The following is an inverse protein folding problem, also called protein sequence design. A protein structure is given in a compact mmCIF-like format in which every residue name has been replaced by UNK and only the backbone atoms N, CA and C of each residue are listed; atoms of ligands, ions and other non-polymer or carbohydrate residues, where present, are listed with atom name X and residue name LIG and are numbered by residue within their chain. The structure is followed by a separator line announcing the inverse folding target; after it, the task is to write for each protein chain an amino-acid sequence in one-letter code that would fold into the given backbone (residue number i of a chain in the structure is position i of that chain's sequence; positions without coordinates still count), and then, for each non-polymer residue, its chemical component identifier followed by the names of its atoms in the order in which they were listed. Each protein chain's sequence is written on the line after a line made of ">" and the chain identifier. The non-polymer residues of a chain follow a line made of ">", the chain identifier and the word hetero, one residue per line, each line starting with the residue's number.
data_IF_122282963976
#
_entry.id   IF_122282963976
#
_cell.length_a   1.000
_cell.length_b   1.000
_cell.length_c   1.000
_cell.angle_alpha   90.00
_cell.angle_beta   90.00
_cell.angle_gamma   90.00
#
_symmetry.space_group_name_H-M   'P 1'
#
loop_
_entity.id
_entity.type
_entity.pdbx_description
1 polymer ?
#
# COMPACT_ATOMS: atom_id res chain seq x y z
N UNK A 1 11.23 -6.15 -8.89
CA UNK A 1 12.40 -6.69 -9.82
C UNK A 1 13.50 -7.24 -9.44
N UNK A 2 14.42 -7.29 -8.20
CA UNK A 2 15.25 -8.20 -7.49
C UNK A 2 15.18 -9.31 -7.14
N UNK A 3 13.96 -9.10 -6.08
CA UNK A 3 12.94 -10.19 -6.18
C UNK A 3 12.25 -11.41 -6.79
N UNK A 4 11.67 -10.87 -7.93
CA UNK A 4 11.73 -11.46 -8.96
C UNK A 4 12.64 -12.73 -9.82
N UNK A 5 14.02 -11.36 -9.83
CA UNK A 5 14.83 -12.33 -10.67
C UNK A 5 16.07 -13.46 -9.77
N UNK A 6 15.95 -13.10 -8.25
CA UNK A 6 16.53 -14.02 -7.20
C UNK A 6 15.82 -14.75 -6.37
N UNK A 7 14.69 -14.73 -6.10
CA UNK A 7 13.61 -15.46 -5.15
C UNK A 7 13.62 -14.89 -3.67
N UNK A 8 12.90 -14.80 -3.25
CA UNK A 8 12.63 -13.97 -1.79
C UNK A 8 13.73 -14.47 -0.52
N UNK A 9 13.58 -16.00 -1.08
CA UNK A 9 14.62 -16.37 0.41
C UNK A 9 16.09 -15.98 0.24
N UNK A 10 17.07 -15.89 -1.60
CA UNK A 10 17.78 -15.58 -1.40
C UNK A 10 18.15 -13.68 -1.31
N UNK A 11 16.68 -13.36 -2.10
CA UNK A 11 16.93 -11.83 -1.96
C UNK A 11 17.42 -11.40 -0.86
N UNK A 12 16.79 -11.96 0.62
CA UNK A 12 17.03 -11.21 2.02
C UNK A 12 18.45 -11.97 2.41
N UNK A 13 18.81 -13.36 2.01
CA UNK A 13 20.07 -13.67 2.10
C UNK A 13 21.39 -13.02 1.68
N UNK A 14 21.00 -12.53 0.53
CA UNK A 14 22.41 -11.83 -0.33
C UNK A 14 22.37 -10.43 0.53
N UNK A 15 21.24 -9.15 0.27
CA UNK A 15 21.58 -8.14 1.59
C UNK A 15 22.41 -7.93 2.50
N UNK A 16 22.19 -9.18 3.04
CA UNK A 16 23.31 -9.13 4.51
C UNK A 16 24.71 -10.11 4.06
N UNK A 17 24.34 -11.26 3.36
CA UNK A 17 26.02 -11.58 2.90
C UNK A 17 26.50 -11.11 1.98
N UNK A 18 26.17 -10.14 1.07
CA UNK A 18 26.85 -9.71 -0.31
C UNK A 18 26.16 -8.22 -0.37
N UNK A 19 25.71 -7.15 0.29
CA UNK A 19 25.56 -5.63 0.24
C UNK A 19 26.47 -5.40 -0.97
N UNK A 20 27.99 -5.02 -1.41
CA UNK A 20 28.14 -4.65 -2.33
C UNK A 20 27.57 -4.99 -3.41
N UNK A 21 27.53 -6.20 -3.42
CA UNK A 21 26.47 -7.09 -4.94
C UNK A 21 25.34 -6.78 -5.04
N UNK A 22 24.41 -6.67 -3.57
CA UNK A 22 23.31 -6.47 -4.29
C UNK A 22 23.49 -4.77 -4.36
N UNK A 23 24.26 -4.12 -4.22
CA UNK A 23 24.40 -2.42 -4.72
C UNK A 23 24.27 -2.70 -6.11
N UNK A 24 25.45 -3.63 -6.94
CA UNK A 24 25.76 -4.05 -8.25
C UNK A 24 24.38 -4.11 -8.81
N UNK A 25 23.91 -5.45 -8.55
CA UNK A 25 22.36 -5.53 -8.58
C UNK A 25 21.37 -4.37 -8.98
N UNK A 26 21.09 -3.22 -7.73
CA UNK A 26 20.36 -2.64 -7.98
C UNK A 26 20.43 -1.43 -8.92
N UNK A 27 21.53 -1.52 -9.21
CA UNK A 27 22.41 -0.10 -10.13
C UNK A 27 21.57 -0.28 -11.75
N UNK A 28 22.38 -1.80 -12.15
CA UNK A 28 21.86 -2.36 -13.34
C UNK A 28 20.05 -2.48 -13.34
N UNK A 29 19.57 -2.76 -12.36
CA UNK A 29 17.99 -2.75 -12.37
C UNK A 29 17.08 -1.55 -12.52
N UNK A 30 17.89 -0.14 -11.57
CA UNK A 30 17.64 1.34 -11.98
C UNK A 30 18.18 1.86 -13.29
N UNK A 31 19.10 1.27 -13.90
CA UNK A 31 19.46 1.72 -15.04
C UNK A 31 18.81 0.98 -16.66
N UNK A 32 18.01 -0.47 -16.12
CA UNK A 32 17.37 -0.78 -16.68
C UNK A 32 16.17 -0.29 -16.86
N UNK A 33 15.38 0.24 -15.46
CA UNK A 33 14.35 0.81 -15.60
C UNK A 33 14.49 2.39 -16.42
N UNK A 34 15.46 2.86 -16.52
CA UNK A 34 15.54 4.10 -16.66
C UNK A 34 15.32 4.22 -18.18
N UNK A 35 15.69 3.00 -18.80
CA UNK A 35 15.84 2.43 -20.33
C UNK A 35 14.25 2.01 -20.87
N UNK A 36 13.61 1.26 -20.01
CA UNK A 36 12.73 0.94 -20.32
C UNK A 36 11.12 2.21 -20.19
N UNK A 37 11.65 2.82 -19.24
CA UNK A 37 10.66 4.35 -18.97
C UNK A 37 10.71 5.26 -20.28
N UNK A 38 12.15 5.59 -20.70
CA UNK A 38 12.36 6.13 -21.71
C UNK A 38 11.44 6.09 -23.08
N UNK A 39 11.47 4.29 -23.19
CA UNK A 39 10.77 3.81 -24.26
C UNK A 39 9.61 3.67 -23.89
N UNK A 40 9.37 3.76 -23.28
CA UNK A 40 7.40 3.57 -23.04
C UNK A 40 6.84 4.79 -23.33
N UNK A 41 7.29 6.02 -22.88
CA UNK A 41 7.37 7.39 -23.61
C UNK A 41 7.83 7.42 -24.80
N UNK A 42 8.55 6.83 -25.77
CA UNK A 42 8.94 7.02 -27.10
C UNK A 42 7.50 6.04 -27.57
N UNK A 43 7.26 5.28 -27.57
CA UNK A 43 6.39 4.23 -28.14
C UNK A 43 4.60 4.79 -28.04
N UNK A 44 4.28 5.26 -26.59
CA UNK A 44 2.98 5.52 -26.07
C UNK A 44 2.45 7.06 -26.28
N UNK A 45 4.13 8.33 -26.74
CA UNK A 45 3.52 9.57 -26.52
C UNK A 45 2.89 9.96 -24.76
N UNK A 46 3.23 9.19 -24.15
CA UNK A 46 2.18 9.13 -22.63
C UNK A 46 3.30 10.56 -21.82
N UNK A 47 2.29 11.42 -21.47
CA UNK A 47 2.81 12.48 -20.32
C UNK A 47 3.65 12.17 -19.05
N UNK A 48 4.91 12.92 -19.45
CA UNK A 48 6.20 12.68 -18.32
C UNK A 48 6.18 13.28 -17.04
N UNK A 49 6.38 12.68 -15.90
CA UNK A 49 6.57 13.59 -14.95
C UNK A 49 5.74 12.43 -13.52
N UNK A 50 4.63 11.74 -14.30
CA UNK A 50 4.06 10.64 -13.59
C UNK A 50 4.68 9.29 -13.17
N UNK A 51 4.92 9.34 -12.16
CA UNK A 51 5.48 7.24 -11.44
C UNK A 51 5.16 7.00 -10.47
N UNK A 52 4.60 5.57 -10.83
CA UNK A 52 4.15 4.54 -9.62
C UNK A 52 5.13 3.49 -9.98
N UNK A 53 5.69 3.63 -8.36
CA UNK A 53 6.46 2.25 -8.42
C UNK A 53 5.37 1.52 -7.61
N UNK A 54 5.93 -0.28 -7.97
CA UNK A 54 5.38 -1.77 -6.86
C UNK A 54 6.94 -2.25 -6.12
N UNK A 55 6.71 -1.77 -4.51
CA UNK A 55 7.48 -2.20 -3.94
C UNK A 55 7.35 -3.32 -3.01
N UNK A 56 6.60 -4.42 -3.07
CA UNK A 56 5.91 -5.07 -1.88
C UNK A 56 7.27 -5.91 -1.13
N UNK A 57 8.48 -6.11 -1.81
CA UNK A 57 9.44 -6.88 -0.83
C UNK A 57 10.21 -5.81 0.12
N UNK A 58 10.22 -4.60 0.19
CA UNK A 58 10.83 -3.98 -0.01
C UNK A 58 10.42 -3.68 2.25
N UNK A 59 9.04 -3.44 2.33
CA UNK A 59 8.69 -3.46 3.69
C UNK A 59 8.63 -4.58 4.73
N UNK A 60 9.41 -5.44 4.21
CA UNK A 60 10.03 -7.01 4.65
C UNK A 60 11.35 -6.54 5.44
N UNK A 61 12.07 -5.35 4.64
CA UNK A 61 13.22 -5.09 5.85
C UNK A 61 12.70 -4.08 6.88
N UNK A 62 13.73 -4.29 7.63
CA UNK A 62 13.55 -2.97 8.45
C UNK A 62 14.03 -1.85 8.15
N UNK A 63 13.34 -0.33 8.94
CA UNK A 63 13.95 0.54 8.53
C UNK A 63 15.55 0.92 7.92
N UNK A 64 16.35 0.06 8.92
CA UNK A 64 17.47 0.64 8.40
C UNK A 64 18.08 0.06 7.22
N UNK A 65 17.72 -1.22 6.70
CA UNK A 65 17.90 -1.59 5.71
C UNK A 65 16.97 -1.43 4.50
N UNK A 66 16.12 -0.80 4.87
CA UNK A 66 15.12 -0.18 4.27
C UNK A 66 15.69 1.44 3.65
N UNK A 67 16.54 2.11 4.34
CA UNK A 67 17.08 3.01 4.13
C UNK A 67 18.69 2.78 3.00
N UNK A 68 18.90 1.51 3.88
CA UNK A 68 20.56 1.05 2.99
C UNK A 68 20.00 0.85 1.40
N UNK A 69 19.04 -0.05 1.45
CA UNK A 69 18.83 -0.96 0.00
C UNK A 69 17.86 -0.28 -0.92
N UNK A 70 16.79 0.42 -0.99
CA UNK A 70 15.70 0.58 -1.13
C UNK A 70 15.30 1.99 -1.43
N UNK A 71 15.59 2.88 -0.43
CA UNK A 71 15.45 4.26 -0.51
C UNK A 71 16.31 5.14 -1.69
N UNK A 72 17.30 5.09 -1.51
CA UNK A 72 18.41 5.87 -2.04
C UNK A 72 18.09 5.51 -3.83
N UNK A 73 17.42 4.38 -4.69
CA UNK A 73 17.40 3.96 -5.67
C UNK A 73 15.77 4.43 -6.07
N UNK A 74 14.67 4.20 -5.15
CA UNK A 74 13.62 4.92 -5.36
C UNK A 74 13.24 6.18 -5.73
N UNK A 75 14.00 6.96 -4.56
CA UNK A 75 14.16 8.31 -4.46
C UNK A 75 14.73 8.78 -5.78
N UNK A 76 15.96 8.31 -6.19
CA UNK A 76 16.43 8.73 -7.82
C UNK A 76 15.23 8.48 -8.97
N UNK A 77 14.38 7.40 -8.85
CA UNK A 77 13.73 7.48 -9.97
C UNK A 77 12.47 8.52 -10.00
N UNK A 78 11.90 8.43 -8.66
CA UNK A 78 10.81 9.37 -8.50
C UNK A 78 11.42 10.93 -8.62
N UNK A 79 13.00 11.42 -8.27
CA UNK A 79 13.29 12.25 -9.09
C UNK A 79 13.13 12.74 -10.48
N UNK A 80 13.62 11.54 -11.15
CA UNK A 80 13.82 11.55 -12.09
C UNK A 80 12.26 11.34 -13.13
N UNK A 81 11.44 10.64 -12.73
CA UNK A 81 10.20 10.81 -13.84
C UNK A 81 9.60 10.71 -12.91
N UNK A 82 8.91 11.44 -11.73
CA UNK A 82 7.97 11.15 -10.90
C UNK A 82 7.76 12.78 -10.18
N UNK A 83 8.51 13.72 -11.10
CA UNK A 83 8.30 15.06 -10.71
C UNK A 83 6.95 16.01 -10.89
N UNK A 84 5.60 15.30 -11.46
CA UNK A 84 4.63 16.00 -11.17
C UNK A 84 3.78 15.19 -10.30
N UNK A 85 3.64 14.08 -10.44
CA UNK A 85 2.63 13.04 -9.59
C UNK A 85 4.02 11.84 -9.27
N UNK A 86 3.53 10.86 -8.04
CA UNK A 86 4.25 9.77 -7.21
C UNK A 86 3.14 9.12 -6.45
N UNK A 87 3.25 7.85 -6.87
CA UNK A 87 2.38 6.53 -5.93
C UNK A 87 2.97 5.59 -6.23
N UNK A 88 2.85 4.97 -4.83
CA UNK A 88 3.15 3.49 -4.39
C UNK A 88 1.81 2.63 -4.39
N UNK A 89 2.52 1.54 -4.39
CA UNK A 89 1.86 0.12 -4.26
C UNK A 89 3.05 -0.54 -3.52
N UNK A 90 2.42 -1.37 -2.07
CA UNK A 90 2.91 -2.39 -1.58
C UNK A 90 2.05 -2.95 -0.40
N UNK A 91 2.34 -4.37 -1.12
CA UNK A 91 1.54 -5.40 -0.22
C UNK A 91 2.31 -5.73 1.22
N UNK A 92 3.28 -4.91 1.74
CA UNK A 92 4.06 -5.52 3.11
C UNK A 92 3.64 -3.99 3.32
N UNK A 93 4.08 -4.29 5.35
CA UNK A 93 4.58 -2.95 6.21
C UNK A 93 4.87 -2.09 5.28
N UNK A 94 4.13 -1.06 6.06
CA UNK A 94 4.58 0.15 5.53
C UNK A 94 4.75 1.54 6.94
N UNK A 95 4.40 1.21 7.71
CA UNK A 95 4.45 1.68 9.09
C UNK A 95 6.21 2.13 9.46
N UNK A 96 6.84 1.54 9.37
CA UNK A 96 7.91 1.99 10.22
C UNK A 96 9.17 2.89 8.70
N UNK A 97 8.18 2.71 7.52
CA UNK A 97 9.19 3.62 6.43
C UNK A 97 7.63 5.05 6.25
N UNK A 98 6.73 5.04 7.15
CA UNK A 98 5.54 5.67 6.27
C UNK A 98 5.93 7.39 5.96
N UNK A 99 7.01 7.96 7.03
CA UNK A 99 7.81 9.13 7.16
C UNK A 99 8.52 8.99 6.32
N UNK A 100 9.25 8.17 5.06
CA UNK A 100 9.50 8.12 3.96
C UNK A 100 8.72 8.40 2.97
N UNK A 101 7.75 7.62 3.03
CA UNK A 101 6.61 7.63 2.13
C UNK A 101 6.30 8.77 1.87
N UNK A 102 6.00 9.88 2.86
CA UNK A 102 4.88 11.40 3.08
C UNK A 102 5.73 12.27 2.62
N UNK A 103 7.28 12.32 3.64
CA UNK A 103 7.97 13.08 3.82
C UNK A 103 9.02 13.47 2.66
N UNK A 104 9.74 12.55 2.57
CA UNK A 104 11.03 12.18 1.48
C UNK A 104 10.49 11.99 0.55
N UNK A 105 9.94 10.86 -0.23
CA UNK A 105 8.97 10.20 -1.76
C UNK A 105 8.23 11.16 -2.04
N UNK A 106 7.33 12.07 -0.80
CA UNK A 106 5.82 12.88 -1.46
C UNK A 106 5.42 12.18 -2.47
N UNK A 107 5.00 10.89 -2.42
CA UNK A 107 4.21 9.81 -2.56
C UNK A 107 2.42 10.94 -2.30
N UNK A 108 1.85 11.29 -3.89
CA UNK A 108 0.50 11.17 -3.41
C UNK A 108 -0.30 10.20 -3.08
N UNK A 109 -0.41 9.18 -3.58
CA UNK A 109 -1.33 7.93 -3.53
C UNK A 109 -0.79 7.12 -3.11
N UNK A 110 -1.05 5.82 -2.40
CA UNK A 110 -0.44 4.92 -1.85
C UNK A 110 -1.49 3.62 -1.67
N UNK A 111 -1.40 2.57 -2.24
CA UNK A 111 -2.19 1.21 -2.46
C UNK A 111 -1.56 0.37 -1.19
N UNK A 112 -2.35 0.34 -0.04
CA UNK A 112 -1.54 -0.59 0.80
C UNK A 112 -1.97 -1.96 1.09
N UNK A 113 -1.72 -2.93 1.54
CA UNK A 113 -1.80 -3.94 1.83
C UNK A 113 -2.36 -5.09 3.12
N UNK A 114 -3.33 -5.57 3.14
CA UNK A 114 -3.81 -6.50 4.04
C UNK A 114 -3.38 -6.17 5.86
N UNK A 115 -1.77 -6.76 5.95
CA UNK A 115 -1.44 -6.87 6.80
C UNK A 115 -0.72 -5.37 7.44
N UNK A 116 -1.44 -4.64 6.89
CA UNK A 116 -0.56 -3.01 7.21
C UNK A 116 -1.95 -2.75 8.75
N UNK A 117 -1.07 -1.53 9.60
CA UNK A 117 -2.16 -1.05 10.64
C UNK A 117 -2.89 0.19 10.10
N UNK A 118 -3.85 -0.22 9.56
CA UNK A 118 -4.83 0.69 8.85
C UNK A 118 -5.24 2.17 9.29
N UNK A 119 -4.89 2.22 11.18
CA UNK A 119 -4.88 2.98 12.32
C UNK A 119 -3.83 3.44 12.27
N UNK A 120 -2.31 2.95 12.20
CA UNK A 120 -0.91 4.03 12.24
C UNK A 120 -0.93 4.54 11.18
N UNK A 121 -1.37 3.96 9.77
CA UNK A 121 -1.30 4.72 8.45
C UNK A 121 -2.05 6.19 8.24
N UNK A 122 -3.69 5.86 8.74
CA UNK A 122 -4.33 7.08 8.51
C UNK A 122 -3.48 7.92 8.96
N UNK A 123 -3.29 7.97 10.54
CA UNK A 123 -2.78 8.76 11.49
C UNK A 123 -1.18 9.52 10.99
N UNK A 124 -0.21 8.90 10.33
CA UNK A 124 0.72 9.02 9.46
C UNK A 124 0.42 9.79 8.30
N UNK A 125 -0.38 9.41 7.18
CA UNK A 125 -0.80 9.62 5.84
C UNK A 125 -1.62 10.55 6.03
N UNK A 126 -2.89 11.11 6.86
CA UNK A 126 -3.70 12.22 7.46
C UNK A 126 -2.89 13.99 6.40
N UNK A 127 -3.51 13.98 5.63
CA UNK A 127 -3.22 15.12 4.91
C UNK A 127 -1.81 15.38 4.22
N UNK A 128 -1.41 14.41 3.94
CA UNK A 128 0.00 14.07 3.19
C UNK A 128 -0.46 13.29 1.98
N UNK A 129 -0.77 12.27 2.05
CA UNK A 129 -1.14 11.55 1.16
C UNK A 129 -2.33 10.82 1.26
N UNK A 130 -3.01 10.44 -0.25
CA UNK A 130 -4.06 9.93 -0.10
C UNK A 130 -3.95 7.96 -0.01
N UNK A 131 -4.51 7.42 0.21
CA UNK A 131 -4.47 5.98 0.30
C UNK A 131 -6.02 5.12 0.45
N UNK A 132 -5.55 4.03 -0.37
CA UNK A 132 -6.37 2.73 -0.54
C UNK A 132 -6.40 1.27 -0.10
N UNK A 133 -7.15 0.88 0.20
CA UNK A 133 -6.89 -0.47 0.95
C UNK A 133 -7.33 -0.47 2.46
N UNK A 134 -7.28 -1.30 3.49
CA UNK A 134 -6.88 -2.27 3.28
C UNK A 134 -8.00 -3.40 4.08
N UNK A 135 -8.68 -3.71 3.15
CA UNK A 135 -9.92 -4.73 3.88
C UNK A 135 -9.43 -6.05 3.52
N UNK A 136 -9.51 -6.54 4.27
CA UNK A 136 -9.09 -8.01 4.44
C UNK A 136 -9.61 -9.13 3.62
N UNK A 137 -9.64 -8.70 2.12
CA UNK A 137 -10.37 -9.83 1.54
C UNK A 137 -10.74 -11.11 2.16
N UNK A 138 -10.11 -11.83 2.36
CA UNK A 138 -10.09 -13.51 3.03
C UNK A 138 -11.29 -13.10 3.47
N UNK A 139 -12.10 -12.60 4.12
CA UNK A 139 -13.76 -12.17 5.28
C UNK A 139 -14.50 -12.71 3.73
N UNK A 140 -14.58 -12.17 2.52
CA UNK A 140 -15.33 -12.57 1.40
C UNK A 140 -15.38 -13.49 0.80
N UNK A 141 -14.65 -14.85 1.17
CA UNK A 141 -14.41 -15.71 0.97
C UNK A 141 -15.46 -16.94 2.12
N UNK A 142 -15.43 -16.65 3.47
CA UNK A 142 -16.01 -17.30 4.45
C UNK A 142 -17.34 -17.18 4.32
N UNK A 143 -18.08 -16.77 3.48
CA UNK A 143 -19.52 -16.87 3.06
C UNK A 143 -20.49 -15.98 4.09
N UNK A 144 -19.94 -15.17 5.52
CA UNK A 144 -20.79 -14.21 6.52
C UNK A 144 -20.45 -12.89 5.87
N UNK A 145 -22.13 -12.38 5.46
CA UNK A 145 -22.39 -11.00 5.41
C UNK A 145 -21.54 -9.91 6.49
N UNK A 146 -21.59 -10.44 7.90
CA UNK A 146 -21.49 -10.03 9.18
C UNK A 146 -19.81 -10.06 9.27
N UNK A 147 -18.84 -10.77 8.39
CA UNK A 147 -18.12 -10.37 8.73
C UNK A 147 -17.38 -9.48 7.69
N UNK A 148 -17.45 -9.24 6.53
CA UNK A 148 -17.45 -7.70 5.59
C UNK A 148 -18.41 -6.86 5.90
N UNK A 149 -19.22 -6.94 6.67
CA UNK A 149 -19.54 -5.42 7.48
C UNK A 149 -18.69 -5.13 8.58
N UNK A 150 -18.24 -6.26 9.46
CA UNK A 150 -17.28 -5.97 10.60
C UNK A 150 -16.12 -5.41 9.80
N UNK A 151 -15.54 -5.89 8.90
CA UNK A 151 -14.13 -5.35 8.05
C UNK A 151 -13.96 -4.27 7.57
N UNK A 152 -15.52 -3.79 6.58
CA UNK A 152 -15.79 -2.45 6.19
C UNK A 152 -16.10 -1.49 7.09
N UNK A 153 -16.69 -1.82 8.55
CA UNK A 153 -16.74 -0.69 9.41
C UNK A 153 -15.36 -0.70 10.02
N UNK A 154 -14.54 -1.12 9.94
CA UNK A 154 -13.35 -1.18 10.71
C UNK A 154 -12.06 -0.16 9.89
N UNK A 155 -12.72 -0.50 8.94
CA UNK A 155 -11.93 0.01 8.12
C UNK A 155 -12.22 1.58 7.57
N UNK A 156 -13.42 1.98 7.43
CA UNK A 156 -14.00 2.89 7.56
C UNK A 156 -13.55 3.95 9.08
N UNK A 157 -14.20 3.30 10.19
CA UNK A 157 -13.89 3.85 11.27
C UNK A 157 -12.26 4.34 11.61
N UNK A 158 -11.27 3.44 11.38
CA UNK A 158 -10.21 4.21 11.41
C UNK A 158 -9.52 5.11 10.59
N UNK A 159 -9.80 4.59 9.31
CA UNK A 159 -9.54 5.47 7.89
C UNK A 159 -9.91 7.11 7.62
N UNK A 160 -10.98 6.53 7.16
CA UNK A 160 -12.37 7.87 6.63
C UNK A 160 -12.12 9.26 7.49
N UNK A 161 -12.01 9.09 8.92
CA UNK A 161 -12.35 10.10 9.39
C UNK A 161 -11.58 11.81 8.99
N UNK A 162 -11.74 12.78 8.57
CA UNK A 162 -10.81 13.57 8.03
C UNK A 162 -10.78 13.59 6.53
N UNK A 163 -11.27 12.52 5.82
CA UNK A 163 -10.69 12.38 4.16
C UNK A 163 -9.44 11.62 3.96
N UNK A 164 -9.12 11.53 2.67
CA UNK A 164 -8.04 11.37 2.14
C UNK A 164 -7.53 9.77 2.09
N UNK A 165 -9.04 9.02 2.53
CA UNK A 165 -8.78 7.44 2.30
C UNK A 165 -10.11 7.17 1.05
N UNK A 166 -9.64 5.85 0.23
CA UNK A 166 -10.44 5.00 -0.55
C UNK A 166 -10.49 3.96 0.09
N UNK A 167 -11.83 3.46 0.30
CA UNK A 167 -12.00 2.13 0.63
C UNK A 167 -12.18 0.94 -0.27
N UNK A 168 -10.77 -0.08 -0.18
CA UNK A 168 -10.64 -0.99 -1.22
C UNK A 168 -10.12 -1.98 -0.81
N UNK A 169 -9.89 -3.16 -1.17
CA UNK A 169 -9.48 -4.23 -0.60
C UNK A 169 -7.73 -3.84 -0.33
N UNK A 170 -7.11 -4.80 0.37
CA UNK A 170 -5.75 -4.50 0.89
C UNK A 170 -4.96 -5.51 -0.12
N UNK A 171 -4.33 -5.03 -1.27
CA UNK A 171 -3.53 -5.53 -2.33
C UNK A 171 -4.39 -5.79 -3.53
N UNK A 172 -4.70 -6.72 -3.96
CA UNK A 172 -5.41 -7.06 -4.65
C UNK A 172 -6.38 -8.28 -4.38
N UNK A 173 -7.88 -8.71 -5.20
CA UNK A 173 -9.02 -9.47 -5.21
C UNK A 173 -8.42 -10.60 -5.77
N UNK A 174 -8.34 -11.75 -5.25
CA UNK A 174 -7.85 -13.01 -5.56
C UNK A 174 -8.95 -13.75 -6.18
N UNK A 175 -8.23 -15.09 -7.33
CA UNK A 175 -9.54 -16.16 -8.14
C UNK A 175 -9.88 -16.64 -6.73
N UNK A 176 -11.37 -17.23 -7.35
CA UNK A 176 -12.45 -17.38 -6.42
C UNK A 176 -13.17 -16.62 -5.38
N UNK A 177 -13.02 -15.65 -5.05
CA UNK A 177 -13.89 -14.55 -4.53
C UNK A 177 -15.09 -14.28 -5.29
N UNK A 178 -16.41 -14.80 -4.42
CA UNK A 178 -17.75 -14.93 -4.90
C UNK A 178 -17.96 -13.15 -5.46
N UNK A 179 -18.48 -13.06 -6.39
CA UNK A 179 -18.91 -11.85 -6.93
C UNK A 179 -20.17 -10.88 -6.21
N UNK A 180 -20.58 -11.78 -5.80
CA UNK A 180 -22.18 -11.78 -5.26
C UNK A 180 -21.31 -10.55 -3.65
N UNK A 181 -20.54 -10.88 -3.19
CA UNK A 181 -20.06 -10.97 -1.76
C UNK A 181 -19.24 -9.61 -1.78
N UNK A 182 -18.44 -9.50 -2.97
CA UNK A 182 -17.39 -8.55 -3.66
C UNK A 182 -18.95 -7.12 -3.75
N UNK A 183 -19.12 -7.34 -4.40
CA UNK A 183 -20.89 -6.13 -4.34
C UNK A 183 -21.37 -5.92 -3.81
N UNK A 184 -21.40 -6.83 -2.53
CA UNK A 184 -22.15 -6.63 -1.22
C UNK A 184 -21.04 -5.50 -0.21
N UNK A 185 -20.08 -6.06 -0.40
CA UNK A 185 -18.85 -4.96 0.36
C UNK A 185 -18.88 -3.61 -0.20
N UNK A 186 -18.94 -3.37 -1.26
CA UNK A 186 -18.70 -2.35 -2.09
C UNK A 186 -20.26 -1.38 -2.05
N UNK A 187 -21.26 -2.40 -1.98
CA UNK A 187 -23.14 -1.31 -1.43
C UNK A 187 -22.64 -1.21 0.04
N UNK A 188 -22.03 -1.46 1.08
CA UNK A 188 -21.95 -1.68 2.19
C UNK A 188 -21.05 -0.31 2.61
N UNK A 189 -20.12 -0.66 2.39
CA UNK A 189 -19.22 0.72 1.53
C UNK A 189 -19.80 2.14 1.64
N UNK A 190 -20.54 2.28 0.33
CA UNK A 190 -20.88 3.14 -0.21
C UNK A 190 -22.52 3.46 0.73
N UNK A 191 -22.55 2.49 1.93
CA UNK A 191 -23.91 3.10 2.83
C UNK A 191 -23.06 3.64 4.10
N UNK A 192 -22.19 3.10 5.03
CA UNK A 192 -21.33 3.61 6.15
C UNK A 192 -20.65 4.35 5.86
N UNK A 193 -20.02 4.43 4.54
CA UNK A 193 -18.51 5.47 4.13
C UNK A 193 -19.11 7.18 4.25
N UNK A 194 -20.36 7.33 3.61
CA UNK A 194 -20.80 8.47 4.01
C UNK A 194 -20.65 9.99 4.60
N UNK A 195 -20.07 10.80 4.36
CA UNK A 195 -19.55 11.55 4.88
C UNK A 195 -21.07 12.50 5.19
N UNK A 196 -20.57 13.19 6.40
CA UNK A 196 -19.44 13.39 8.04
C UNK A 196 -19.40 11.64 8.29
N UNK A 197 -18.44 11.06 8.67
CA UNK A 197 -18.40 9.92 9.44
C UNK A 197 -19.18 10.30 10.90
N UNK A 198 -20.07 9.23 10.64
CA UNK A 198 -20.80 9.16 12.13
C UNK A 198 -20.85 7.76 12.73
N UNK A 199 -20.55 7.70 13.98
CA UNK A 199 -20.58 6.40 15.12
C UNK A 199 -22.50 5.76 14.26
N UNK A 200 -23.52 6.43 14.24
CA UNK A 200 -24.53 5.76 14.12
C UNK A 200 -24.64 4.63 12.70
N UNK A 201 -23.58 5.77 11.91
CA UNK A 201 -23.38 4.63 10.67
C UNK A 201 -23.41 3.24 10.90
N UNK A 202 -22.50 3.23 11.80
CA UNK A 202 -21.93 1.84 12.17
C UNK A 202 -22.76 0.60 13.07
N UNK A 203 -23.46 -0.48 12.48
CA UNK A 203 -23.90 -1.48 12.76
C UNK A 203 -23.19 -2.50 13.81
N UNK A 204 -22.04 -2.37 13.61
CA UNK A 204 -21.02 -2.97 14.59
C UNK A 204 -20.25 -2.62 15.26
N UNK A 205 -20.54 -1.33 15.77
CA UNK A 205 -19.32 -0.40 16.53
C UNK A 205 -18.93 -0.95 17.95
N UNK A 206 -19.21 -1.87 18.99
CA UNK A 206 -19.03 -2.39 19.41
C UNK A 206 -18.10 -3.57 19.47
N UNK A 207 -18.00 -4.19 18.26
CA UNK A 207 -17.11 -5.22 18.24
C UNK A 207 -15.66 -3.92 17.88
N UNK A 208 -15.80 -3.44 16.81
CA UNK A 208 -14.67 -2.33 16.61
C UNK A 208 -14.23 -1.61 18.02
N UNK A 209 -14.78 -1.34 19.21
CA UNK A 209 -14.41 -0.64 20.24
C UNK A 209 -14.12 -1.31 21.22
N UNK A 210 -14.55 -2.61 21.29
CA UNK A 210 -13.87 -3.94 21.69
C UNK A 210 -12.35 -4.27 21.58
N UNK A 211 -12.60 -4.55 20.68
CA UNK A 211 -11.12 -4.51 19.75
C UNK A 211 -10.11 -3.33 20.35
N UNK A 212 -10.31 -2.55 19.72
CA UNK A 212 -9.50 -1.26 20.36
C UNK A 212 -8.94 -1.13 21.95
N UNK A 213 -9.89 -2.06 22.44
CA UNK A 213 -9.02 -1.87 24.16
C UNK A 213 -8.42 -2.78 24.59
N UNK A 214 -8.54 -3.96 23.28
CA UNK A 214 -7.70 -5.04 24.33
C UNK A 214 -6.19 -4.89 23.72
N UNK A 215 -6.30 -3.81 23.02
CA UNK A 215 -4.72 -3.34 21.74
C UNK A 215 -4.13 -2.13 21.87
N UNK A 216 -5.20 -1.36 23.20
CA UNK A 216 -4.63 0.04 24.05
C UNK A 216 -4.05 -0.11 24.99
#
# INVERSE_FOLDING_TARGET
>A
AAGSLLGTSRLYFWLLKYPNEMHKLFRKLEETFKVLREYYYEVTGAERGHLGLADDHSGYLNRRMYEKFTLPYNLRLYEAFGTKDRSLHMDSHMEHIADIITDVYRVRNVDVGVESDIKVLAEKFKGKTIFNGNANWRVLLEGSLEAIEIEVERCIYYAAPGGGYIFDNGGETYANIPPEMLKYEVEYAKKVGKYPIKQGNFKHLDVIEREKRKNG
#
